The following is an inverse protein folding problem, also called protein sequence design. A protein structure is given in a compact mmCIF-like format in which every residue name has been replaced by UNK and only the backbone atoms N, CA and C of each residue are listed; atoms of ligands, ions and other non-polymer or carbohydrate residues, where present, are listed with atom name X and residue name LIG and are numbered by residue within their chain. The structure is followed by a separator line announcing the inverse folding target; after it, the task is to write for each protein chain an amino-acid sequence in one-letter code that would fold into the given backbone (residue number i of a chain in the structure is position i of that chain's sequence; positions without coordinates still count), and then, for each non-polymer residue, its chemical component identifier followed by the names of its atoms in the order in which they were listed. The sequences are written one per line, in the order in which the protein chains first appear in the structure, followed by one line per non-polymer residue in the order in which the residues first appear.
data_IF_262587704049
#
_entry.id   IF_262587704049
#
_cell.length_a   1.000
_cell.length_b   1.000
_cell.length_c   1.000
_cell.angle_alpha   90.00
_cell.angle_beta   90.00
_cell.angle_gamma   90.00
#
_symmetry.space_group_name_H-M   'P 1'
#
loop_
_entity.id
_entity.type
_entity.pdbx_description
1 polymer ?
#
# COMPACT_ATOMS: atom_id res chain seq x y z
N UNK A 1 8.59 -7.71 -9.02
CA UNK A 1 9.44 -6.31 -8.77
C UNK A 1 8.35 -5.28 -8.15
N UNK A 2 7.88 -4.81 -8.76
CA UNK A 2 6.33 -4.27 -8.91
C UNK A 2 5.95 -3.78 -7.46
N UNK A 3 5.27 -4.29 -6.76
CA UNK A 3 4.56 -4.94 -6.22
C UNK A 3 5.51 -4.21 -4.95
N UNK A 4 6.76 -4.64 -4.50
CA UNK A 4 7.70 -3.84 -3.22
C UNK A 4 8.07 -2.50 -4.29
N UNK A 5 8.11 -2.27 -5.10
CA UNK A 5 7.77 -0.71 -5.41
C UNK A 5 6.89 0.02 -4.93
N UNK A 6 5.69 -0.49 -5.18
CA UNK A 6 4.44 0.08 -4.75
C UNK A 6 4.88 -0.30 -3.16
N UNK A 7 5.26 -0.66 -2.79
CA UNK A 7 4.87 -0.92 -0.49
C UNK A 7 6.24 0.30 -0.85
N UNK A 8 7.38 0.19 -1.03
CA UNK A 8 8.22 1.32 -0.82
C UNK A 8 7.62 2.83 -1.07
N UNK A 9 6.93 2.98 -2.22
CA UNK A 9 6.57 4.46 -2.82
C UNK A 9 5.74 4.76 -1.61
N UNK A 10 4.86 3.48 -1.12
CA UNK A 10 3.23 4.15 -0.05
C UNK A 10 3.98 4.13 0.76
N UNK A 11 4.63 3.29 2.06
CA UNK A 11 4.64 3.49 3.18
C UNK A 11 6.12 3.54 3.56
N UNK A 12 7.49 3.87 2.60
CA UNK A 12 8.25 4.20 2.87
C UNK A 12 8.91 5.13 2.88
N UNK A 13 9.35 5.84 1.35
CA UNK A 13 9.36 7.03 1.07
C UNK A 13 8.76 7.25 -0.76
N UNK A 14 8.36 8.26 -0.71
CA UNK A 14 7.59 8.95 -1.43
C UNK A 14 8.18 8.72 -2.85
N UNK A 15 7.83 9.04 -4.37
CA UNK A 15 8.49 9.38 -5.39
C UNK A 15 10.56 8.65 -5.42
N UNK A 16 10.41 7.39 -4.53
CA UNK A 16 11.99 6.91 -5.04
C UNK A 16 11.76 6.14 -5.71
N UNK A 17 12.88 5.87 -6.32
CA UNK A 17 13.06 4.74 -7.29
C UNK A 17 14.38 3.84 -6.81
N UNK A 18 14.35 2.75 -7.16
CA UNK A 18 15.66 1.88 -6.43
C UNK A 18 16.82 2.10 -7.03
N UNK A 19 18.08 2.83 -6.48
CA UNK A 19 19.21 3.00 -7.21
C UNK A 19 19.94 1.83 -8.27
N UNK A 20 19.42 0.72 -8.00
CA UNK A 20 19.91 -0.81 -8.23
C UNK A 20 19.07 -1.40 -8.89
N UNK A 21 18.13 -1.08 -9.77
CA UNK A 21 16.83 -2.09 -10.19
C UNK A 21 16.84 -3.66 -10.21
N UNK A 22 18.54 -4.06 -11.07
CA UNK A 22 18.76 -5.47 -10.58
C UNK A 22 18.60 -6.13 -9.72
N UNK A 23 19.32 -5.70 -8.57
CA UNK A 23 19.63 -6.06 -7.21
C UNK A 23 18.59 -6.20 -6.79
N UNK A 24 17.13 -5.40 -7.07
CA UNK A 24 15.69 -5.47 -6.16
C UNK A 24 15.16 -6.70 -6.99
N UNK A 25 15.18 -6.88 -8.48
CA UNK A 25 14.48 -7.91 -9.08
C UNK A 25 15.22 -9.18 -8.61
N UNK A 26 16.67 -9.34 -8.83
CA UNK A 26 17.12 -10.51 -7.62
C UNK A 26 16.63 -10.85 -6.82
N UNK A 27 16.46 -9.86 -6.05
CA UNK A 27 15.77 -10.10 -4.50
C UNK A 27 14.08 -10.66 -4.33
N UNK A 28 13.60 -10.44 -5.20
CA UNK A 28 12.38 -10.29 -5.57
C UNK A 28 11.90 -11.96 -6.05
N UNK A 29 12.82 -12.52 -6.92
CA UNK A 29 13.00 -13.56 -7.55
C UNK A 29 13.77 -14.85 -6.76
N UNK A 30 13.88 -14.59 -5.52
CA UNK A 30 14.68 -15.24 -4.83
C UNK A 30 14.16 -16.34 -4.18
N UNK A 31 12.77 -16.00 -3.84
CA UNK A 31 12.04 -17.05 -2.90
C UNK A 31 11.43 -18.22 -4.00
N UNK A 32 11.28 -17.74 -5.39
CA UNK A 32 10.72 -18.58 -5.93
C UNK A 32 12.08 -19.57 -6.79
N UNK A 33 13.46 -19.15 -6.86
CA UNK A 33 14.51 -19.35 -7.00
C UNK A 33 14.81 -20.98 -6.01
N UNK A 34 14.36 -20.29 -4.73
CA UNK A 34 14.64 -21.03 -3.56
C UNK A 34 13.92 -22.08 -3.44
N UNK A 35 12.80 -22.05 -3.66
CA UNK A 35 11.40 -23.27 -3.55
C UNK A 35 11.99 -24.21 -4.84
N UNK A 36 12.09 -23.61 -6.37
CA UNK A 36 12.38 -24.69 -7.41
C UNK A 36 13.18 -25.20 -7.37
N UNK A 37 14.67 -24.56 -7.22
CA UNK A 37 15.83 -25.36 -6.99
C UNK A 37 16.58 -25.69 -5.77
N UNK A 38 15.98 -25.51 -4.47
CA UNK A 38 16.19 -26.03 -3.55
C UNK A 38 15.10 -26.94 -2.83
N UNK A 39 13.69 -27.14 -3.37
CA UNK A 39 12.98 -27.92 -2.99
C UNK A 39 12.04 -27.07 -1.86
N UNK A 40 12.46 -25.75 -1.47
CA UNK A 40 12.15 -24.90 -0.04
C UNK A 40 10.61 -24.77 -0.19
N UNK A 41 9.62 -25.28 0.69
CA UNK A 41 7.77 -25.08 0.38
C UNK A 41 7.46 -24.11 1.86
N UNK A 42 8.31 -24.02 2.66
CA UNK A 42 8.16 -23.61 3.72
C UNK A 42 7.75 -22.02 3.90
N UNK A 43 6.49 -21.41 3.70
CA UNK A 43 6.26 -19.97 3.36
C UNK A 43 7.10 -19.41 4.28
N UNK A 44 7.76 -19.43 5.47
CA UNK A 44 8.07 -18.74 6.42
C UNK A 44 9.72 -18.66 5.62
N UNK A 45 9.97 -19.53 6.04
CA UNK A 45 11.76 -19.65 4.69
C UNK A 45 11.63 -18.85 4.00
N UNK A 46 10.75 -18.61 3.07
CA UNK A 46 10.84 -18.13 1.50
C UNK A 46 9.83 -16.54 1.82
N UNK A 47 9.30 -16.00 2.57
CA UNK A 47 8.87 -14.88 3.58
C UNK A 47 10.59 -14.30 3.98
N UNK A 48 11.18 -15.14 5.12
CA UNK A 48 12.75 -14.83 5.47
C UNK A 48 13.97 -14.65 4.22
N UNK A 49 13.87 -15.31 3.27
CA UNK A 49 15.19 -15.45 2.42
C UNK A 49 14.22 -14.15 1.30
N UNK A 50 13.09 -13.89 0.90
CA UNK A 50 12.63 -12.21 0.38
C UNK A 50 13.43 -11.45 1.26
N UNK A 51 12.87 -11.19 2.49
CA UNK A 51 13.28 -9.82 3.34
C UNK A 51 15.19 -10.11 3.60
N UNK A 52 15.59 -10.73 3.73
CA UNK A 52 17.36 -11.32 3.54
C UNK A 52 17.81 -11.13 2.40
N UNK A 53 17.23 -11.04 1.35
CA UNK A 53 17.93 -10.49 0.04
C UNK A 53 17.67 -9.27 -0.93
N UNK A 54 16.47 -8.44 0.01
CA UNK A 54 15.78 -6.94 0.34
C UNK A 54 17.16 -6.52 0.58
N UNK A 55 17.25 -6.74 1.93
CA UNK A 55 18.06 -5.83 2.84
C UNK A 55 19.76 -5.94 2.48
N UNK A 56 19.80 -7.25 2.32
CA UNK A 56 21.56 -7.34 1.94
C UNK A 56 21.68 -6.85 0.25
N UNK A 57 20.86 -6.69 -0.64
CA UNK A 57 20.94 -5.96 -1.46
C UNK A 57 21.56 -4.63 -2.23
N UNK A 58 20.48 -3.85 -0.87
CA UNK A 58 20.99 -2.09 -0.84
C UNK A 58 20.24 -1.77 -1.80
N UNK A 59 19.12 -1.70 -2.57
CA UNK A 59 18.43 -1.72 -3.92
C UNK A 59 17.85 -0.35 -3.81
N UNK A 60 17.96 0.27 -3.18
CA UNK A 60 17.32 1.90 -2.60
C UNK A 60 18.60 2.87 -1.76
N UNK A 61 18.43 3.81 -2.26
CA UNK A 61 19.38 4.69 -1.34
C UNK A 61 18.99 4.51 -0.43
N UNK A 62 18.13 4.47 0.81
CA UNK A 62 17.48 4.52 2.30
C UNK A 62 16.14 3.37 2.19
N UNK A 63 16.29 3.20 3.34
CA UNK A 63 14.55 2.81 3.72
C UNK A 63 14.87 1.04 3.23
N UNK A 64 15.59 0.18 3.26
CA UNK A 64 16.25 -1.26 2.76
C UNK A 64 15.42 -2.21 3.49
N UNK A 65 15.83 -2.02 5.09
CA UNK A 65 15.33 -2.51 6.05
C UNK A 65 14.03 -2.35 6.03
N UNK A 66 13.74 -1.62 6.58
CA UNK A 66 12.04 -1.03 6.16
C UNK A 66 11.09 -1.81 5.38
N UNK A 67 11.80 -1.72 4.03
CA UNK A 67 11.01 -2.66 2.79
C UNK A 67 11.06 -3.91 3.21
N UNK A 68 12.28 -4.19 3.07
CA UNK A 68 12.60 -6.13 4.01
C UNK A 68 11.33 -6.28 4.39
N UNK A 69 11.26 -5.41 5.98
CA UNK A 69 10.16 -5.91 6.93
C UNK A 69 8.96 -6.20 6.13
N UNK A 70 8.72 -4.89 5.63
CA UNK A 70 7.14 -4.58 4.84
C UNK A 70 6.81 -5.58 3.20
N UNK A 71 7.92 -6.35 2.73
CA UNK A 71 8.13 -6.99 2.04
C UNK A 71 7.42 -8.56 2.80
N UNK A 72 8.38 -9.11 3.42
CA UNK A 72 8.06 -9.78 4.40
C UNK A 72 6.32 -10.49 5.34
N UNK A 73 6.26 -9.14 5.45
CA UNK A 73 4.92 -9.38 5.90
C UNK A 73 3.81 -9.47 4.89
N UNK A 74 3.81 -8.65 3.69
CA UNK A 74 3.13 -8.93 2.91
C UNK A 74 3.23 -9.86 1.80
N UNK A 75 4.16 -10.55 1.92
CA UNK A 75 4.87 -12.44 1.59
C UNK A 75 3.63 -13.17 2.54
N UNK A 76 3.96 -12.88 3.53
CA UNK A 76 2.69 -13.68 4.72
C UNK A 76 1.71 -13.56 4.10
N UNK A 77 0.98 -12.49 4.31
CA UNK A 77 -0.10 -12.15 3.89
C UNK A 77 -0.96 -12.64 2.80
N UNK A 78 -0.01 -12.26 1.97
CA UNK A 78 -0.43 -13.31 0.27
C UNK A 78 -0.78 -14.78 0.43
N UNK A 79 0.04 -15.47 1.38
CA UNK A 79 -0.19 -16.84 1.92
C UNK A 79 -1.07 -16.97 2.98
N UNK A 80 -1.60 -16.44 3.24
CA UNK A 80 -2.85 -16.36 4.77
C UNK A 80 -1.78 -16.39 6.03
N UNK A 81 -0.92 -15.68 5.95
CA UNK A 81 -0.32 -15.66 7.21
C UNK A 81 0.00 -14.58 8.05
N UNK A 82 0.27 -13.73 8.91
CA UNK A 82 1.12 -12.28 9.47
C UNK A 82 2.20 -12.20 10.72
N UNK A 83 2.97 -11.39 10.69
CA UNK A 83 3.65 -11.05 11.64
C UNK A 83 2.59 -10.87 12.66
N UNK A 84 2.88 -11.38 13.78
CA UNK A 84 2.53 -10.57 15.07
C UNK A 84 3.95 -10.09 16.07
N UNK A 85 3.35 -8.91 16.33
CA UNK A 85 4.65 -8.44 16.93
C UNK A 85 4.23 -8.70 18.71
N UNK A 86 5.84 -9.92 18.98
CA UNK A 86 5.89 -10.38 19.96
C UNK A 86 6.42 -9.50 21.23
N UNK A 87 6.92 -8.34 20.81
CA UNK A 87 7.65 -7.60 21.71
C UNK A 87 7.08 -7.48 23.22
N UNK A 88 5.67 -8.24 23.53
CA UNK A 88 5.26 -7.94 24.86
C UNK A 88 5.41 -9.50 25.40
N UNK A 89 5.72 -10.48 24.43
CA UNK A 89 5.90 -12.15 24.49
C UNK A 89 7.46 -11.98 25.09
N UNK A 90 8.19 -11.14 24.47
CA UNK A 90 9.70 -11.21 24.48
C UNK A 90 10.32 -10.15 26.11
N UNK A 91 9.44 -9.21 26.17
CA UNK A 91 9.78 -8.22 27.48
C UNK A 91 9.30 -9.73 28.51
N UNK A 92 7.98 -10.57 28.74
CA UNK A 92 8.02 -11.33 29.71
C UNK A 92 9.18 -12.25 29.89
N UNK A 93 9.62 -13.00 28.34
CA UNK A 93 10.23 -14.46 28.78
C UNK A 93 11.63 -14.11 28.95
N UNK A 94 12.29 -12.38 28.96
CA UNK A 94 13.83 -12.22 28.70
C UNK A 94 13.66 -10.25 29.01
N UNK A 95 13.79 -10.60 30.25
CA UNK A 95 13.55 -8.98 30.73
C UNK A 95 15.20 -8.45 30.65
N UNK A 96 16.10 -8.55 29.62
CA UNK A 96 16.96 -7.55 29.66
C UNK A 96 17.66 -7.57 28.03
N UNK A 97 17.33 -6.29 27.74
CA UNK A 97 17.47 -5.61 26.01
C UNK A 97 18.65 -6.22 25.98
N UNK A 98 18.87 -6.95 25.10
CA UNK A 98 20.08 -6.95 24.20
C UNK A 98 20.17 -5.72 23.18
N UNK A 99 21.22 -4.51 23.12
CA UNK A 99 20.73 -3.29 22.36
C UNK A 99 20.83 -3.55 20.85
N UNK A 100 21.21 -4.17 20.06
CA UNK A 100 21.43 -4.24 18.51
C UNK A 100 21.36 -5.10 17.82
N UNK A 101 19.73 -6.12 17.72
CA UNK A 101 19.60 -6.83 17.12
C UNK A 101 17.82 -6.95 17.28
N UNK A 102 17.16 -6.43 16.45
CA UNK A 102 15.98 -6.56 15.79
C UNK A 102 15.71 -7.50 14.75
N UNK A 103 16.14 -8.98 15.49
CA UNK A 103 16.01 -10.01 14.57
C UNK A 103 14.73 -10.30 14.09
N UNK A 104 14.27 -10.90 12.86
CA UNK A 104 12.93 -11.24 12.44
C UNK A 104 12.35 -12.04 13.12
N UNK A 105 13.34 -12.96 14.58
CA UNK A 105 12.86 -13.22 15.26
C UNK A 105 11.58 -12.92 16.62
N UNK A 106 11.82 -11.80 16.16
CA UNK A 106 11.02 -11.08 17.33
C UNK A 106 9.42 -10.65 16.75
N UNK A 107 8.88 -11.80 15.74
CA UNK A 107 7.52 -12.01 14.93
C UNK A 107 7.73 -13.92 14.97
N UNK A 108 6.63 -14.21 15.49
CA UNK A 108 5.91 -15.49 15.69
C UNK A 108 4.76 -15.20 14.17
N UNK A 109 5.16 -16.36 12.92
CA UNK A 109 3.69 -16.18 11.91
C UNK A 109 2.67 -17.11 12.65
N UNK A 110 1.51 -16.30 12.63
CA UNK A 110 -0.02 -16.90 12.76
C UNK A 110 -0.36 -17.51 11.00
N UNK A 111 -1.55 -18.12 11.31
CA UNK A 111 -2.22 -18.94 10.11
C UNK A 111 -3.49 -18.10 10.20
N UNK A 112 -4.51 -17.63 9.15
CA UNK A 112 -5.51 -17.28 8.48
C UNK A 112 -6.12 -17.88 7.61
N UNK A 113 -7.30 -18.26 7.50
CA UNK A 113 -8.12 -19.31 6.65
C UNK A 113 -8.21 -18.72 5.53
N UNK A 114 -7.61 -19.22 4.24
CA UNK A 114 -8.11 -18.60 2.48
C UNK A 114 -6.94 -17.72 1.51
N UNK A 115 -7.33 -18.17 0.22
CA UNK A 115 -7.72 -17.48 -1.20
C UNK A 115 -5.91 -17.50 -1.59
N UNK A 116 -5.76 -18.54 -2.66
CA UNK A 116 -4.70 -18.04 -3.61
C UNK A 116 -4.84 -16.77 -4.48
N UNK A 117 -3.80 -16.14 -5.16
CA UNK A 117 -3.84 -15.01 -5.87
C UNK A 117 -2.43 -15.24 -6.59
N UNK A 118 -2.82 -15.55 -7.93
CA UNK A 118 -1.46 -15.75 -8.82
C UNK A 118 -0.80 -14.25 -9.54
N UNK A 119 0.33 -14.53 -9.67
CA UNK A 119 1.01 -13.17 -9.14
C UNK A 119 1.45 -12.68 -10.76
N UNK A 120 1.14 -11.41 -11.52
CA UNK A 120 1.71 -11.28 -12.95
C UNK A 120 2.71 -10.48 -12.56
N UNK A 121 3.20 -10.34 -13.52
CA UNK A 121 4.76 -9.39 -13.78
C UNK A 121 4.37 -7.83 -13.96
N UNK A 122 4.60 -6.87 -13.72
CA UNK A 122 4.01 -5.39 -14.07
C UNK A 122 5.11 -4.04 -13.59
N UNK A 123 4.79 -2.98 -13.77
CA UNK A 123 6.12 -1.79 -14.13
C UNK A 123 5.22 -0.40 -12.98
N UNK A 124 5.57 0.07 -12.77
CA UNK A 124 5.30 1.54 -11.83
C UNK A 124 5.68 2.52 -12.95
N UNK A 125 4.76 3.34 -12.84
CA UNK A 125 4.74 4.81 -14.11
C UNK A 125 4.32 5.77 -13.41
N UNK A 126 5.09 6.77 -12.79
CA UNK A 126 4.76 8.30 -12.46
C UNK A 126 4.26 8.86 -13.74
N UNK A 127 3.47 9.46 -13.26
CA UNK A 127 2.25 10.24 -14.82
C UNK A 127 1.70 11.62 -13.78
N UNK A 128 1.13 12.46 -14.71
CA UNK A 128 0.77 13.66 -14.22
C UNK A 128 -0.83 13.63 -14.03
N UNK A 129 -1.38 13.89 -13.11
CA UNK A 129 -2.54 13.89 -13.00
C UNK A 129 -3.48 14.99 -12.88
N UNK A 130 -4.62 15.57 -13.09
CA UNK A 130 -5.34 16.67 -12.86
C UNK A 130 -6.38 16.49 -11.50
N UNK A 131 -5.51 17.36 -10.48
CA UNK A 131 -6.41 17.79 -9.35
C UNK A 131 -7.42 18.79 -9.60
N UNK A 132 -8.62 18.65 -9.02
CA UNK A 132 -9.65 19.98 -9.31
C UNK A 132 -10.29 19.84 -7.75
N UNK A 133 -10.30 20.95 -7.30
CA UNK A 133 -11.04 21.43 -5.85
C UNK A 133 -11.45 22.34 -5.77
N UNK A 134 -11.87 22.65 -5.00
CA UNK A 134 -12.39 24.01 -4.65
C UNK A 134 -11.15 24.75 -3.45
N UNK A 135 -10.93 25.98 -4.16
CA UNK A 135 -9.77 27.20 -2.84
C UNK A 135 -10.54 28.45 -2.43
N UNK A 136 -9.98 28.63 -1.69
CA UNK A 136 -10.41 29.25 -0.62
C UNK A 136 -11.29 30.30 -0.64
N UNK A 137 -11.75 30.78 -1.43
CA UNK A 137 -12.79 31.23 -2.17
C UNK A 137 -14.15 30.79 -3.09
N UNK A 138 -14.05 29.73 -2.76
CA UNK A 138 -15.14 28.62 -2.83
C UNK A 138 -14.94 28.31 -4.96
N UNK A 139 -13.81 28.25 -5.46
CA UNK A 139 -13.91 28.97 -6.88
C UNK A 139 -12.77 27.41 -7.62
N UNK A 140 -13.46 26.53 -7.92
CA UNK A 140 -12.92 25.53 -8.58
C UNK A 140 -11.67 25.72 -9.25
N UNK A 141 -10.38 25.05 -8.66
CA UNK A 141 -9.23 25.10 -9.31
C UNK A 141 -8.59 23.40 -9.55
N UNK A 142 -8.24 23.47 -10.91
CA UNK A 142 -6.91 22.66 -11.26
C UNK A 142 -5.26 22.64 -11.27
N UNK A 143 -5.03 21.72 -10.68
CA UNK A 143 -3.62 22.10 -10.04
C UNK A 143 -3.03 20.14 -10.64
N UNK A 144 -1.80 20.29 -11.53
CA UNK A 144 -1.27 18.80 -11.96
C UNK A 144 -0.14 18.65 -10.81
N UNK A 145 -0.86 17.09 -10.73
CA UNK A 145 -0.26 16.59 -9.19
C UNK A 145 0.57 15.20 -9.91
N UNK A 146 1.93 14.68 -9.15
CA UNK A 146 2.42 13.84 -10.15
C UNK A 146 2.06 12.32 -9.19
N UNK A 147 0.88 11.20 -9.89
CA UNK A 147 1.06 9.93 -9.32
C UNK A 147 1.23 9.16 -9.53
N UNK A 148 1.19 8.01 -9.00
CA UNK A 148 1.89 6.99 -9.46
C UNK A 148 0.68 5.76 -9.59
N UNK A 149 0.81 5.23 -11.04
CA UNK A 149 -0.08 4.40 -11.62
C UNK A 149 0.35 2.88 -12.10
N UNK A 150 -0.58 1.99 -12.27
CA UNK A 150 -0.08 0.71 -12.37
C UNK A 150 0.28 0.70 -13.93
N UNK A 151 0.43 -0.82 -14.43
CA UNK A 151 0.42 -0.93 -16.06
C UNK A 151 -0.78 -0.77 -16.38
N UNK A 152 -1.06 -0.94 -18.09
CA UNK A 152 -2.48 -1.28 -18.13
C UNK A 152 -3.06 -2.59 -17.96
N UNK A 153 -4.62 -2.24 -17.78
CA UNK A 153 -5.19 -3.77 -16.23
C UNK A 153 -4.68 -4.06 -14.85
N UNK A 154 -4.19 -2.55 -14.43
CA UNK A 154 -4.57 -2.42 -13.27
C UNK A 154 -4.86 -1.48 -12.78
N UNK A 155 -5.88 -1.46 -11.27
CA UNK A 155 -6.68 -0.26 -10.85
C UNK A 155 -5.98 0.34 -9.76
N UNK A 156 -4.52 0.00 -9.26
CA UNK A 156 -4.12 0.93 -7.92
C UNK A 156 -3.67 2.65 -9.09
N UNK A 157 -3.21 3.45 -8.04
CA UNK A 157 -3.25 4.72 -7.95
C UNK A 157 -2.57 5.30 -6.92
N UNK A 158 -1.45 5.26 -6.78
CA UNK A 158 -0.55 6.13 -5.95
C UNK A 158 -0.45 7.21 -6.03
N UNK A 159 -1.52 8.40 -4.71
CA UNK A 159 -1.36 9.98 -4.67
C UNK A 159 -0.94 10.50 -3.28
N UNK A 160 -0.14 11.75 -3.69
CA UNK A 160 0.05 12.54 -2.80
C UNK A 160 -1.07 12.71 -1.47
N UNK A 161 -0.90 12.84 -0.30
CA UNK A 161 -1.87 13.05 0.68
C UNK A 161 -2.61 13.49 1.01
N UNK A 162 -2.32 15.31 0.47
CA UNK A 162 -3.12 15.83 0.79
C UNK A 162 -4.34 15.73 -0.44
N UNK A 163 -4.19 15.31 -1.25
CA UNK A 163 -5.52 14.33 -2.63
C UNK A 163 -6.51 13.70 -1.79
N UNK A 164 -5.83 12.53 -1.27
CA UNK A 164 -6.91 11.69 -0.61
C UNK A 164 -7.31 12.10 0.92
N UNK A 165 -6.83 13.49 1.50
CA UNK A 165 -7.45 13.98 2.31
C UNK A 165 -8.54 15.13 2.20
N UNK A 166 -8.30 15.06 0.73
CA UNK A 166 -9.32 16.21 -0.16
C UNK A 166 -10.61 15.50 0.21
N UNK A 167 -10.61 14.60 -1.02
CA UNK A 167 -11.24 13.22 -0.40
C UNK A 167 -12.42 12.73 0.54
N UNK A 168 -11.41 12.51 1.43
CA UNK A 168 -11.91 12.62 2.86
C UNK A 168 -12.75 13.16 3.55
N UNK A 169 -12.20 14.99 3.51
CA UNK A 169 -12.69 15.62 3.78
C UNK A 169 -14.12 15.28 3.39
N UNK A 170 -14.66 15.56 1.71
CA UNK A 170 -15.46 15.73 1.07
C UNK A 170 -16.59 14.70 1.45
N UNK A 171 -15.94 13.06 1.04
CA UNK A 171 -16.89 12.25 1.79
C UNK A 171 -17.46 12.63 3.26
N UNK A 172 -16.34 13.18 4.33
CA UNK A 172 -17.25 13.54 5.85
C UNK A 172 -18.20 14.65 5.74
N UNK A 173 -18.67 15.43 4.92
CA UNK A 173 -19.05 16.42 4.28
C UNK A 173 -20.68 16.23 3.82
N UNK A 174 -20.63 15.58 2.83
CA UNK A 174 -21.78 14.42 2.31
C UNK A 174 -22.46 13.73 3.63
N UNK A 175 -21.89 13.44 4.95
CA UNK A 175 -22.45 12.59 5.88
C UNK A 175 -22.75 13.26 6.91
N UNK A 176 -22.52 14.16 6.77
CA UNK A 176 -23.56 15.23 8.13
C UNK A 176 -24.39 14.92 9.08
N UNK A 177 -24.28 14.13 10.32
CA UNK A 177 -25.21 14.06 10.93
C UNK A 177 -26.39 14.77 12.03
N UNK A 178 -27.57 14.97 11.64
CA UNK A 178 -28.23 16.03 12.68
C UNK A 178 -27.81 15.25 13.97
N UNK A 179 -27.21 15.13 14.91
CA UNK A 179 -26.91 14.40 16.19
C UNK A 179 -26.89 13.27 16.16
N UNK A 180 -25.92 12.30 16.76
CA UNK A 180 -25.81 11.31 17.13
C UNK A 180 -24.42 10.67 17.34
N UNK A 181 -24.14 9.94 17.92
CA UNK A 181 -22.39 9.44 18.30
C UNK A 181 -22.24 8.19 17.38
N UNK A 182 -21.37 8.62 16.29
CA UNK A 182 -21.07 7.46 15.66
C UNK A 182 -19.66 6.60 16.21
N UNK A 183 -19.93 5.53 15.77
CA UNK A 183 -19.35 4.43 16.80
C UNK A 183 -17.74 4.57 15.80
N UNK A 184 -16.59 4.05 16.08
CA UNK A 184 -15.30 3.91 16.01
C UNK A 184 -14.86 3.43 14.74
N UNK A 185 -15.19 3.93 13.74
CA UNK A 185 -15.04 4.00 11.81
C UNK A 185 -13.66 4.31 11.92
N UNK A 186 -12.34 3.74 11.41
CA UNK A 186 -10.71 4.27 11.53
C UNK A 186 -10.97 5.19 10.36
N UNK A 187 -10.39 6.25 11.03
CA UNK A 187 -10.48 7.41 9.51
C UNK A 187 -8.96 6.94 8.46
N UNK A 188 -8.94 5.99 8.06
CA UNK A 188 -8.50 5.33 7.52
C UNK A 188 -8.21 5.09 6.36
N UNK A 189 -9.78 4.71 5.95
CA UNK A 189 -10.38 4.59 4.78
C UNK A 189 -11.18 5.93 3.77
N UNK A 190 -11.88 6.29 2.72
CA UNK A 190 -12.80 6.85 2.17
C UNK A 190 -13.66 5.96 0.96
N UNK A 191 -14.43 6.65 0.33
CA UNK A 191 -15.44 6.32 -0.37
C UNK A 191 -15.22 7.35 -1.86
N UNK A 192 -14.90 6.18 -3.06
CA UNK A 192 -15.07 7.68 -4.26
C UNK A 192 -15.48 6.64 -5.36
N UNK A 193 -15.69 7.02 -6.40
CA UNK A 193 -16.26 6.52 -7.40
C UNK A 193 -15.27 7.22 -8.57
N UNK A 194 -15.06 6.16 -9.49
CA UNK A 194 -14.47 6.07 -10.78
C UNK A 194 -15.24 5.85 -12.14
N UNK A 195 -15.11 7.09 -12.59
CA UNK A 195 -16.06 7.45 -13.73
C UNK A 195 -14.74 7.50 -15.03
N UNK A 196 -15.67 6.16 -15.77
CA UNK A 196 -14.89 5.67 -17.23
C UNK A 196 -14.75 6.41 -17.87
N UNK A 197 -15.49 6.82 -18.63
CA UNK A 197 -16.03 7.79 -20.23
C UNK A 197 -15.11 8.78 -19.56
N UNK A 198 -15.04 10.01 -18.48
CA UNK A 198 -13.99 10.81 -18.31
C UNK A 198 -12.67 10.84 -17.86
N UNK A 199 -12.31 9.37 -17.17
CA UNK A 199 -10.98 8.90 -16.67
C UNK A 199 -10.89 9.65 -15.30
N UNK A 200 -11.59 9.83 -14.10
CA UNK A 200 -11.47 10.27 -13.27
C UNK A 200 -12.17 10.06 -11.80
N UNK A 201 -11.32 9.99 -10.83
CA UNK A 201 -11.98 10.00 -9.29
C UNK A 201 -12.67 11.21 -8.98
N UNK A 202 -13.62 11.27 -8.59
CA UNK A 202 -14.64 11.82 -7.68
C UNK A 202 -15.81 11.24 -6.43
N UNK A 203 -16.07 12.28 -6.02
CA UNK A 203 -17.19 11.81 -5.10
C UNK A 203 -18.60 11.87 -5.33
N UNK A 204 -19.04 10.66 -4.43
CA UNK A 204 -21.01 11.01 -5.08
C UNK A 204 -21.47 11.76 -4.10
N UNK A 205 -22.40 12.88 -4.90
CA UNK A 205 -23.44 13.81 -4.16
C UNK A 205 -23.26 14.69 -4.89
N UNK A 206 -23.70 16.18 -4.20
CA UNK A 206 -24.58 17.47 -4.93
C UNK A 206 -22.74 18.15 -5.50
N UNK A 207 -21.88 17.68 -4.77
CA UNK A 207 -20.30 18.68 -4.59
C UNK A 207 -19.76 17.71 -5.67
N UNK A 208 -19.22 18.55 -6.94
CA UNK A 208 -19.07 18.04 -7.97
C UNK A 208 -16.86 17.73 -7.92
N UNK A 209 -16.67 18.06 -6.65
CA UNK A 209 -15.53 18.02 -6.53
C UNK A 209 -14.56 17.71 -4.92
N UNK A 210 -13.79 17.15 -4.68
CA UNK A 210 -12.38 16.83 -5.39
C UNK A 210 -13.22 15.77 -6.33
N UNK A 211 -12.42 16.54 -7.62
CA UNK A 211 -11.66 15.03 -8.95
C UNK A 211 -10.65 15.11 -8.72
N UNK A 212 -9.91 13.77 -9.24
CA UNK A 212 -8.70 13.21 -9.60
C UNK A 212 -8.69 13.01 -11.05
N UNK A 213 -8.41 13.21 -11.87
CA UNK A 213 -8.26 12.94 -13.62
C UNK A 213 -6.93 12.26 -13.86
N UNK A 214 -6.97 10.76 -14.25
CA UNK A 214 -5.64 10.28 -14.36
C UNK A 214 -5.57 10.05 -16.30
N UNK A 215 -4.60 10.09 -16.45
CA UNK A 215 -4.35 9.96 -18.07
C UNK A 215 -3.85 8.80 -18.25
N UNK A 216 -4.97 7.86 -17.92
CA UNK A 216 -4.82 6.32 -18.28
C UNK A 216 -6.11 5.86 -18.22
N UNK A 217 -6.82 4.82 -19.02
CA UNK A 217 -7.71 4.02 -18.64
C UNK A 217 -7.59 3.04 -17.84
N UNK A 218 -8.31 2.80 -16.24
CA UNK A 218 -8.62 1.82 -15.85
C UNK A 218 -9.57 0.61 -16.45
N UNK A 219 -9.34 -0.50 -16.13
CA UNK A 219 -10.37 -1.60 -16.87
C UNK A 219 -11.61 -1.89 -15.98
N UNK A 220 -12.90 -1.77 -16.65
CA UNK A 220 -13.86 -1.68 -16.08
C UNK A 220 -14.41 -2.63 -15.18
N UNK A 221 -14.89 -3.11 -14.47
CA UNK A 221 -15.45 -4.19 -13.62
C UNK A 221 -16.86 -4.48 -14.18
N UNK A 222 -17.76 -3.88 -14.26
CA UNK A 222 -18.88 -4.22 -15.02
C UNK A 222 -19.30 -3.22 -16.32
N UNK A 223 -20.07 -3.30 -16.88
CA UNK A 223 -20.45 -2.27 -18.85
C UNK A 223 -21.15 -0.86 -18.01
N UNK A 224 -21.08 -1.18 -16.50
CA UNK A 224 -21.45 0.59 -15.68
C UNK A 224 -19.81 1.58 -16.43
N UNK A 225 -20.32 2.81 -16.23
CA UNK A 225 -19.55 3.89 -16.49
C UNK A 225 -18.81 4.36 -15.30
N UNK A 226 -19.33 3.70 -14.09
CA UNK A 226 -18.83 4.01 -12.55
C UNK A 226 -18.37 2.55 -12.08
N UNK A 227 -17.08 2.73 -11.65
CA UNK A 227 -16.90 1.74 -10.53
C UNK A 227 -16.99 2.15 -9.24
N UNK A 228 -17.11 1.57 -8.34
CA UNK A 228 -17.65 1.99 -6.44
C UNK A 228 -15.37 2.05 -6.72
N UNK A 229 -14.92 2.95 -5.46
CA UNK A 229 -13.38 2.72 -5.29
C UNK A 229 -13.32 3.20 -3.59
N UNK A 230 -12.43 2.19 -3.21
CA UNK A 230 -11.52 3.30 -1.72
C UNK A 230 -10.62 3.69 -1.85
N UNK A 231 -10.51 4.50 -1.22
CA UNK A 231 -8.55 5.13 -0.89
C UNK A 231 -8.47 5.07 0.48
N UNK A 232 -7.44 4.53 0.61
CA UNK A 232 -6.61 4.31 1.51
C UNK A 232 -5.45 5.33 2.25
N UNK A 233 -5.98 5.97 3.48
CA UNK A 233 -5.78 7.10 4.07
C UNK A 233 -4.32 6.89 4.78
N UNK A 234 -3.45 5.73 5.17
CA UNK A 234 -2.75 5.35 5.75
C UNK A 234 -0.88 5.41 4.13
N UNK A 235 -0.04 5.90 5.60
CA UNK A 235 1.83 5.80 4.40
C UNK A 235 1.85 7.45 4.19
N UNK A 236 2.98 6.93 3.36
CA UNK A 236 3.02 8.38 2.45
C UNK A 236 2.67 9.02 1.27
N UNK A 237 2.07 7.48 0.77
CA UNK A 237 0.87 8.09 -0.66
C UNK A 237 -0.43 7.26 -0.20
N UNK A 238 -1.04 8.10 -0.72
CA UNK A 238 -2.59 7.19 -0.43
C UNK A 238 -2.69 6.10 -1.47
N UNK A 239 -3.22 5.00 -1.29
CA UNK A 239 -3.95 4.18 -2.44
C UNK A 239 -5.12 4.37 -2.71
N UNK A 240 -5.52 4.57 -3.85
CA UNK A 240 -6.92 4.69 -4.63
C UNK A 240 -6.76 3.52 -5.58
N UNK A 241 -8.24 2.58 -5.39
CA UNK A 241 -8.63 1.57 -6.15
C UNK A 241 -9.86 1.45 -6.25
N UNK A 242 -9.79 0.45 -7.73
CA UNK A 242 -11.28 0.14 -7.73
C UNK A 242 -11.55 -1.38 -6.89
N UNK A 243 -13.16 -1.36 -6.23
CA UNK A 243 -13.60 -2.20 -5.28
C UNK A 243 -13.55 -3.58 -6.20
N UNK A 244 -13.32 -4.34 -5.29
CA UNK A 244 -13.52 -5.98 -5.77
C UNK A 244 -12.22 -6.22 -7.12
N UNK A 245 -11.43 -5.16 -7.00
CA UNK A 245 -10.02 -5.98 -7.64
C UNK A 245 -9.23 -6.98 -7.05
N UNK A 246 -8.18 -7.17 -7.40
CA UNK A 246 -7.28 -7.41 -6.68
C UNK A 246 -6.27 -6.80 -6.22
N UNK A 247 -5.83 -5.39 -6.84
CA UNK A 247 -5.27 -4.84 -6.56
C UNK A 247 -6.05 -3.85 -5.09
N UNK A 248 -7.04 -3.97 -5.13
CA UNK A 248 -8.05 -3.26 -3.68
C UNK A 248 -7.72 -4.25 -2.57
N UNK A 249 -7.59 -6.20 -3.10
CA UNK A 249 -7.26 -6.24 -1.52
C UNK A 249 -5.99 -6.48 -1.34
N UNK A 250 -4.56 -5.92 -2.50
CA UNK A 250 -3.39 -5.72 -2.04
C UNK A 250 -3.58 -4.68 -1.80
N UNK A 251 -3.82 -3.61 -2.08
CA UNK A 251 -4.08 -1.80 -0.87
C UNK A 251 -4.49 -2.13 0.40
N UNK A 252 -5.63 -3.13 0.92
CA UNK A 252 -6.27 -3.54 1.75
C UNK A 252 -4.96 -3.98 2.71
N UNK A 253 -4.37 -5.22 2.48
CA UNK A 253 -3.08 -5.96 2.78
C UNK A 253 -1.98 -5.07 2.97
N UNK A 254 -1.38 -3.89 1.99
CA UNK A 254 -0.49 -3.10 2.67
C UNK A 254 -1.04 -2.04 3.45
N UNK A 255 -2.39 -0.91 3.47
CA UNK A 255 -2.67 -0.57 4.72
C UNK A 255 -2.82 -0.95 5.96
N UNK A 256 -3.28 -2.69 6.22
CA UNK A 256 -2.61 -3.18 7.45
C UNK A 256 -1.32 -3.07 7.79
N UNK A 257 -0.70 -3.62 6.79
CA UNK A 257 0.79 -3.56 7.31
C UNK A 257 1.30 -2.51 7.67
N UNK A 258 0.82 -1.65 6.84
CA UNK A 258 1.70 0.15 7.06
C UNK A 258 0.87 0.02 8.76
N UNK A 259 -0.26 -0.19 9.14
CA UNK A 259 -1.03 -0.15 10.21
C UNK A 259 0.17 -0.95 11.50
N UNK A 260 -0.08 -2.10 11.35
CA UNK A 260 0.45 -3.27 12.54
C UNK A 260 2.11 -3.24 12.63
N UNK A 261 2.73 -2.59 10.95
CA UNK A 261 4.02 -2.03 12.10
C UNK A 261 4.27 -0.87 11.61
N UNK A 262 4.16 0.05 12.42
CA UNK A 262 3.86 1.10 12.67
C UNK A 262 5.14 1.59 13.14
N UNK A 263 4.87 1.33 14.46
CA UNK A 263 6.02 1.68 15.17
C UNK A 263 7.60 0.96 14.94
N UNK A 264 7.26 -0.07 14.65
CA UNK A 264 8.83 -0.84 14.07
C UNK A 264 9.65 -0.47 13.09
N UNK A 265 8.43 0.18 11.93
CA UNK A 265 9.27 0.76 10.54
C UNK A 265 9.64 2.36 11.49
N UNK A 266 9.07 2.67 12.13
CA UNK A 266 9.89 3.83 13.02
C UNK A 266 10.67 3.62 13.42
N UNK A 267 11.11 3.02 14.49
CA UNK A 267 12.74 2.46 15.08
C UNK A 267 13.54 2.54 13.90
N UNK A 268 13.25 1.60 12.71
CA UNK A 268 13.72 1.17 11.58
C UNK A 268 14.28 2.63 11.29
N UNK A 269 13.92 3.54 11.27
CA UNK A 269 14.72 5.16 10.29
C UNK A 269 16.02 5.34 10.71
N UNK A 270 16.28 5.07 12.16
CA UNK A 270 17.38 5.79 12.99
C UNK A 270 18.82 4.36 12.71
N UNK A 271 18.21 3.68 12.14
CA UNK A 271 19.16 2.72 12.03
C UNK A 271 19.75 2.12 11.22
#
# INVERSE_FOLDING_TARGET
MSQVKRLHAAIISPNTVPTQPNLLESAVHSPMNLNHYAGQEDIFQLAANLSEKIMRNHAYQDGNKRTALVAADMFLKINGHHLQDTTNLYREIHPRPQPNSISMLRYLPRTLRGGSSRAVRRHFHQVTGDFTNYDVEGVPTTTKVPIIVGEPGQTYVLVPTDIGRAFHAASLALNEPTTGTSTGATNETCKATFFHDSQHFGVEGPSRYPQLRIPMSLPRQTDSNTSSATIYLNGKMHNMVLDGTADAGFAQMANDTARTLHDDLEKLKDM
#
